data_IF_075063190838
#
_entry.id   IF_075063190838
#
_cell.length_a   1.000
_cell.length_b   1.000
_cell.length_c   1.000
_cell.angle_alpha   90.00
_cell.angle_beta   90.00
_cell.angle_gamma   90.00
#
_symmetry.space_group_name_H-M   'P 1'
#
loop_
_entity.id
_entity.type
_entity.pdbx_description
1 polymer ?
#
# COMPACT_ATOMS: atom_id res chain seq x y z
N UNK A 1 13.95 -19.59 -16.15
CA UNK A 1 13.10 -18.24 -16.28
C UNK A 1 14.23 -17.28 -16.98
N UNK A 2 13.00 -16.72 -18.09
CA UNK A 2 13.59 -15.93 -18.86
C UNK A 2 13.73 -14.70 -18.30
N UNK A 3 14.69 -13.77 -18.61
CA UNK A 3 15.10 -13.07 -18.03
C UNK A 3 14.12 -11.36 -18.22
N UNK A 4 13.83 -11.19 -19.19
CA UNK A 4 12.53 -10.29 -19.48
C UNK A 4 11.03 -10.85 -18.72
N UNK A 5 10.80 -12.67 -17.98
CA UNK A 5 9.89 -12.85 -16.87
C UNK A 5 10.63 -12.24 -15.47
N UNK A 6 11.75 -12.39 -15.48
CA UNK A 6 11.67 -11.65 -14.49
C UNK A 6 11.63 -10.26 -13.66
N UNK A 7 12.64 -9.44 -15.03
CA UNK A 7 12.22 -8.28 -15.13
C UNK A 7 10.09 -7.55 -15.22
N UNK A 8 9.76 -8.00 -15.77
CA UNK A 8 8.35 -7.58 -15.36
C UNK A 8 7.72 -8.08 -14.05
N UNK A 9 8.04 -9.18 -13.31
CA UNK A 9 7.76 -9.20 -12.17
C UNK A 9 8.38 -8.19 -11.35
N UNK A 10 9.61 -7.88 -11.11
CA UNK A 10 10.13 -6.81 -10.56
C UNK A 10 9.03 -5.53 -10.70
N UNK A 11 8.88 -5.20 -12.36
CA UNK A 11 8.21 -4.24 -12.09
C UNK A 11 6.70 -4.09 -12.02
N UNK A 12 5.99 -5.31 -12.25
CA UNK A 12 4.64 -5.12 -11.29
C UNK A 12 4.91 -4.96 -9.52
N UNK A 13 5.71 -5.99 -9.13
CA UNK A 13 5.93 -5.85 -7.65
C UNK A 13 6.38 -3.98 -7.40
N UNK A 14 6.96 -3.44 -8.11
CA UNK A 14 7.49 -2.21 -7.69
C UNK A 14 6.11 -1.54 -7.49
N UNK A 15 5.19 -1.56 -8.83
CA UNK A 15 4.19 -0.66 -8.98
C UNK A 15 2.64 -0.52 -7.63
N UNK A 16 2.81 -2.05 -7.48
CA UNK A 16 2.33 -2.37 -6.37
C UNK A 16 2.83 -1.83 -4.82
N UNK A 17 3.98 -1.57 -5.01
CA UNK A 17 4.35 -0.81 -3.90
C UNK A 17 4.57 0.52 -3.75
N UNK A 18 4.42 1.25 -4.90
CA UNK A 18 4.50 2.69 -5.41
C UNK A 18 3.09 2.89 -5.10
N UNK A 19 2.00 1.95 -5.12
CA UNK A 19 0.79 2.33 -5.12
C UNK A 19 0.47 2.09 -3.58
N UNK A 20 1.47 1.17 -3.21
CA UNK A 20 0.46 0.89 -1.45
C UNK A 20 1.25 2.56 -0.40
N UNK A 21 2.39 2.90 -0.90
CA UNK A 21 2.87 3.96 -0.68
C UNK A 21 1.80 5.89 -1.17
N UNK A 22 1.37 5.78 -2.12
CA UNK A 22 0.38 6.70 -2.31
C UNK A 22 -0.87 6.20 -1.38
N UNK A 23 -1.63 5.29 -1.50
CA UNK A 23 -2.69 4.91 -0.71
C UNK A 23 -2.51 5.12 0.79
N UNK A 24 -1.54 5.09 1.27
CA UNK A 24 -0.92 5.97 2.63
C UNK A 24 -1.02 6.76 2.59
N UNK A 25 -0.22 7.65 1.53
CA UNK A 25 -0.01 9.15 1.72
C UNK A 25 -1.36 9.90 1.37
N UNK A 26 -2.30 9.12 0.43
CA UNK A 26 -3.65 9.91 0.46
C UNK A 26 -4.67 9.92 1.33
N UNK A 27 -4.55 8.96 2.04
CA UNK A 27 -5.53 8.74 3.15
C UNK A 27 -5.03 9.79 4.32
N UNK A 28 -3.74 9.40 4.79
CA UNK A 28 -3.07 10.69 5.35
C UNK A 28 -3.10 11.81 5.09
N UNK A 29 -3.35 12.45 4.10
CA UNK A 29 -3.51 13.89 3.42
C UNK A 29 -5.46 13.58 3.80
N UNK A 30 -5.83 13.02 3.44
CA UNK A 30 -7.96 13.23 3.16
C UNK A 30 -8.04 13.19 4.51
N UNK A 31 -7.70 12.45 5.00
CA UNK A 31 -7.90 12.66 6.95
C UNK A 31 -7.59 13.59 7.90
N UNK A 32 -8.12 14.66 8.65
CA UNK A 32 -8.52 15.32 10.00
C UNK A 32 -7.27 14.95 10.42
N UNK A 33 -6.39 13.86 10.87
CA UNK A 33 -5.54 13.41 11.95
C UNK A 33 -4.45 12.77 11.22
N UNK A 34 -3.44 13.13 11.56
CA UNK A 34 -1.79 12.54 11.12
C UNK A 34 -1.84 10.81 11.47
N UNK A 35 -1.73 9.75 11.19
CA UNK A 35 -1.23 8.54 10.95
C UNK A 35 -0.12 8.37 12.26
N UNK A 36 0.85 9.18 11.59
CA UNK A 36 2.21 9.06 12.40
C UNK A 36 2.24 9.32 13.53
N UNK A 37 0.81 10.61 14.30
CA UNK A 37 0.72 10.61 15.48
C UNK A 37 0.08 9.88 16.34
N UNK A 38 -0.74 9.85 16.02
CA UNK A 38 -1.85 8.44 16.31
C UNK A 38 -1.24 7.00 17.06
N UNK A 39 -0.06 6.78 15.74
CA UNK A 39 0.72 5.60 15.89
C UNK A 39 1.77 5.50 17.03
N UNK A 40 2.02 6.85 17.08
CA UNK A 40 2.84 7.26 18.64
C UNK A 40 2.25 7.04 19.85
N UNK A 41 0.51 7.77 19.55
CA UNK A 41 -0.04 7.17 20.48
C UNK A 41 -0.90 5.99 21.15
N UNK A 42 0.11 4.91 20.29
CA UNK A 42 -0.39 3.45 20.34
C UNK A 42 -1.87 3.13 19.82
N UNK A 43 -2.22 3.86 19.05
CA UNK A 43 -4.24 3.84 18.61
C UNK A 43 -3.84 3.02 17.45
N UNK A 44 -4.53 1.44 18.63
CA UNK A 44 -4.72 0.31 17.35
C UNK A 44 -5.20 0.38 16.18
N UNK A 45 -6.53 1.43 16.09
CA UNK A 45 -7.76 1.45 15.14
C UNK A 45 -6.85 1.99 14.20
N UNK A 46 -5.99 2.52 14.20
CA UNK A 46 -5.07 3.60 13.14
C UNK A 46 -4.41 2.59 12.19
N UNK A 47 -3.65 1.56 13.47
CA UNK A 47 -3.11 0.83 12.77
C UNK A 47 -3.76 -0.34 12.00
N UNK A 48 -4.92 -0.76 12.41
CA UNK A 48 -5.96 -1.48 11.47
C UNK A 48 -6.25 -0.59 10.41
N UNK A 49 -6.18 0.15 10.41
CA UNK A 49 -6.55 1.10 9.20
C UNK A 49 -5.80 0.82 8.05
N UNK A 50 -4.69 1.03 8.40
CA UNK A 50 -3.28 1.02 7.82
C UNK A 50 -3.16 -0.07 6.85
N UNK A 51 -3.28 -1.38 8.07
CA UNK A 51 -3.17 -2.61 7.43
C UNK A 51 -4.90 -3.04 6.21
N UNK A 52 -5.29 -2.29 6.42
CA UNK A 52 -6.78 -2.20 5.65
C UNK A 52 -6.77 -1.50 4.22
N UNK A 53 -6.00 -0.70 4.27
CA UNK A 53 -5.36 0.11 3.25
C UNK A 53 -4.41 -0.89 2.03
N UNK A 54 -3.43 -1.31 2.29
CA UNK A 54 -2.56 -2.45 2.39
C UNK A 54 -3.45 -3.76 1.51
N UNK A 55 -4.67 -3.58 2.52
CA UNK A 55 -5.15 -4.99 1.76
C UNK A 55 -5.64 -4.62 0.43
N UNK A 56 -6.80 -3.85 0.59
CA UNK A 56 -7.17 -3.56 -0.27
C UNK A 56 -6.27 -3.12 -1.74
N UNK A 57 -4.96 -2.08 -1.53
CA UNK A 57 -4.73 -2.20 -2.27
C UNK A 57 -4.05 -3.36 -3.30
N UNK A 58 -3.27 -4.13 -2.48
CA UNK A 58 -2.83 -5.51 -2.73
C UNK A 58 -3.86 -6.32 -3.65
N UNK A 59 -5.39 -6.28 -3.16
CA UNK A 59 -6.41 -6.91 -4.33
C UNK A 59 -6.37 -6.07 -5.45
N UNK A 60 -6.31 -4.62 -5.65
CA UNK A 60 -6.48 -3.97 -6.79
C UNK A 60 -5.17 -4.64 -7.70
N UNK A 61 -4.14 -4.28 -6.60
CA UNK A 61 -2.80 -5.11 -8.10
C UNK A 61 -3.00 -6.28 -8.35
N UNK A 62 -3.07 -7.30 -7.71
CA UNK A 62 -3.69 -8.74 -7.78
C UNK A 62 -4.60 -8.79 -8.89
N UNK A 63 -5.58 -7.77 -9.05
CA UNK A 63 -6.94 -8.01 -10.29
C UNK A 63 -6.37 -7.49 -11.57
N UNK A 64 -5.19 -6.41 -11.15
CA UNK A 64 -4.63 -6.06 -13.00
C UNK A 64 -3.66 -7.29 -13.45
N UNK A 65 -3.08 -7.07 -12.71
CA UNK A 65 -2.00 -8.20 -12.89
C UNK A 65 -3.08 -9.60 -13.55
N UNK A 66 -2.51 -10.52 -15.19
CA UNK A 66 -3.00 -11.35 -15.66
C UNK A 66 -1.66 -12.25 -15.93
#
# INVERSE_FOLDING_TARGET
MDLGNILNTAMYGLIGLLLMMFGYKFFDMVTPFKFADEIKEKNAAVGAMIGGIFIAVAIIVTAVIR
#
